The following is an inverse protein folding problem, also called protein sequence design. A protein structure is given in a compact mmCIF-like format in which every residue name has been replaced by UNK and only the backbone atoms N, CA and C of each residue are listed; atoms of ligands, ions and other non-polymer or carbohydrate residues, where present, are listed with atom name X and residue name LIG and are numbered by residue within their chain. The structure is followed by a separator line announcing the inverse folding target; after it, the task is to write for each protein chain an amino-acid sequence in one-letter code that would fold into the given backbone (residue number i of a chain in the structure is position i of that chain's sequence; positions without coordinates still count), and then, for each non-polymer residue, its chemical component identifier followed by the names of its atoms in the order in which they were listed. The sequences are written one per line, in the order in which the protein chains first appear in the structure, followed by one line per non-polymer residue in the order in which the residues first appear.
data_IF_766609957136
#
_entry.id   IF_766609957136
#
_cell.length_a   1.000
_cell.length_b   1.000
_cell.length_c   1.000
_cell.angle_alpha   90.00
_cell.angle_beta   90.00
_cell.angle_gamma   90.00
#
_symmetry.space_group_name_H-M   'P 1'
#
loop_
_entity.id
_entity.type
_entity.pdbx_description
1 polymer ?
#
# COMPACT_ATOMS: atom_id res chain seq x y z
N UNK A 1 -11.15 -11.62 -20.13
CA UNK A 1 -10.09 -11.78 -19.33
C UNK A 1 -10.71 -11.89 -18.07
N UNK A 2 -9.87 -11.81 -17.37
CA UNK A 2 -10.22 -11.95 -15.63
C UNK A 2 -10.67 -10.85 -15.60
N UNK A 3 -11.37 -10.71 -14.56
CA UNK A 3 -11.79 -8.80 -13.41
C UNK A 3 -10.86 -9.43 -12.74
N UNK A 4 -10.00 -8.25 -12.73
CA UNK A 4 -9.21 -7.63 -11.48
C UNK A 4 -10.10 -7.60 -10.28
N UNK A 5 -9.42 -7.92 -8.72
CA UNK A 5 -10.50 -7.95 -7.26
C UNK A 5 -9.47 -6.95 -6.62
N UNK A 6 -10.19 -5.95 -5.75
CA UNK A 6 -9.90 -5.49 -4.75
C UNK A 6 -9.78 -6.39 -3.58
N UNK A 7 -8.10 -6.04 -3.04
CA UNK A 7 -8.45 -6.82 -1.33
C UNK A 7 -7.43 -5.63 -0.50
N UNK A 8 -8.52 -5.55 0.41
CA UNK A 8 -8.04 -4.73 1.44
C UNK A 8 -7.72 -5.76 2.82
N UNK A 9 -6.08 -5.56 3.00
CA UNK A 9 -5.54 -6.22 4.16
C UNK A 9 -5.18 -5.10 5.32
N UNK A 10 -5.57 -5.37 6.65
CA UNK A 10 -5.76 -4.87 7.50
C UNK A 10 -5.22 -5.19 8.84
N UNK A 11 -4.98 -4.20 9.71
CA UNK A 11 -5.48 -4.93 11.39
C UNK A 11 -4.05 -4.50 11.92
N UNK A 12 -3.98 -4.67 13.17
CA UNK A 12 -3.08 -4.29 14.40
C UNK A 12 -1.58 -5.55 14.22
N UNK A 13 -1.83 -6.69 13.62
CA UNK A 13 -1.12 -7.72 13.63
C UNK A 13 0.46 -7.54 12.44
N UNK A 14 0.91 -7.58 12.78
CA UNK A 14 2.21 -7.56 11.26
C UNK A 14 1.95 -8.81 10.63
N UNK A 15 2.73 -8.52 9.15
CA UNK A 15 2.54 -9.37 8.00
C UNK A 15 1.60 -8.90 7.13
N UNK A 16 1.15 -7.46 7.40
CA UNK A 16 0.39 -7.12 6.33
C UNK A 16 0.96 -6.95 5.07
N UNK A 17 2.06 -5.74 4.68
CA UNK A 17 3.23 -5.95 3.71
C UNK A 17 3.97 -6.90 3.19
N UNK A 18 4.00 -8.13 4.44
CA UNK A 18 4.71 -9.58 3.97
C UNK A 18 3.41 -10.28 2.70
N UNK A 19 1.97 -10.02 3.69
CA UNK A 19 0.94 -10.51 2.58
C UNK A 19 0.90 -10.00 1.17
N UNK A 20 0.75 -8.87 1.33
CA UNK A 20 0.76 -8.07 -0.11
C UNK A 20 2.04 -8.33 -0.87
N UNK A 21 3.18 -8.48 -0.33
CA UNK A 21 4.23 -8.46 -0.45
C UNK A 21 4.55 -9.71 -1.51
N UNK A 22 4.09 -10.82 -0.99
CA UNK A 22 4.10 -12.25 -0.73
C UNK A 22 2.91 -12.95 -2.65
N UNK A 23 2.27 -11.83 -2.76
CA UNK A 23 0.94 -12.23 -3.70
C UNK A 23 1.39 -11.56 -4.94
N UNK A 24 2.10 -9.82 -4.42
CA UNK A 24 2.78 -9.06 -5.67
C UNK A 24 3.85 -10.22 -5.96
N UNK A 25 4.90 -10.64 -5.28
CA UNK A 25 5.77 -12.00 -5.94
C UNK A 25 5.62 -12.76 -6.45
N UNK A 26 4.31 -13.34 -6.10
CA UNK A 26 3.63 -14.21 -6.56
C UNK A 26 3.20 -14.14 -7.97
N UNK A 27 2.75 -13.03 -8.38
CA UNK A 27 2.42 -12.69 -9.47
C UNK A 27 3.06 -12.37 -10.37
N UNK A 28 4.63 -11.40 -10.31
CA UNK A 28 5.83 -11.49 -10.75
C UNK A 28 5.98 -12.85 -11.58
N UNK A 29 6.28 -14.07 -10.53
CA UNK A 29 7.06 -14.96 -10.90
C UNK A 29 5.98 -15.51 -11.90
N UNK A 30 4.95 -15.08 -12.08
CA UNK A 30 3.72 -16.04 -13.42
C UNK A 30 3.97 -14.82 -14.56
N UNK A 31 4.23 -13.83 -14.60
CA UNK A 31 4.75 -12.77 -15.47
C UNK A 31 3.71 -11.44 -15.61
N UNK A 32 3.33 -11.64 -13.98
CA UNK A 32 2.37 -10.37 -14.35
C UNK A 32 3.07 -8.87 -13.86
N UNK A 33 3.10 -7.94 -14.59
CA UNK A 33 3.43 -6.17 -13.74
C UNK A 33 3.03 -6.38 -12.81
N UNK A 34 3.87 -5.67 -11.59
CA UNK A 34 3.47 -5.41 -10.30
C UNK A 34 4.10 -4.07 -10.10
N UNK A 35 3.27 -3.50 -9.77
CA UNK A 35 4.15 -1.97 -9.06
C UNK A 35 3.10 -2.00 -7.31
N UNK A 36 4.34 -1.64 -6.47
CA UNK A 36 4.23 -1.28 -5.26
C UNK A 36 4.39 0.05 -4.61
N UNK A 37 3.62 0.95 -4.17
CA UNK A 37 3.65 2.36 -3.80
C UNK A 37 3.70 1.97 -2.23
N UNK A 38 4.93 2.50 -1.38
CA UNK A 38 4.95 2.71 -0.25
C UNK A 38 4.60 4.38 0.18
N UNK A 39 3.66 4.13 1.16
CA UNK A 39 3.00 5.45 1.93
C UNK A 39 3.44 5.56 2.90
N UNK A 40 3.20 6.76 3.98
CA UNK A 40 3.60 6.36 5.41
C UNK A 40 4.94 5.64 5.39
N UNK A 41 5.65 5.39 7.04
CA UNK A 41 6.61 4.84 7.09
C UNK A 41 6.23 3.52 6.62
N UNK A 42 6.66 2.89 5.17
CA UNK A 42 7.14 1.84 5.02
C UNK A 42 8.28 0.96 5.78
N UNK A 43 7.76 -0.41 5.86
CA UNK A 43 8.83 -1.10 6.92
C UNK A 43 9.60 -2.37 5.81
N UNK A 44 9.44 -2.26 4.74
CA UNK A 44 10.71 -2.95 4.04
C UNK A 44 11.77 -2.56 4.40
N UNK A 45 12.45 -3.59 4.54
CA UNK A 45 14.12 -3.39 4.83
C UNK A 45 15.00 -3.21 3.52
N UNK A 46 16.10 -2.58 3.71
CA UNK A 46 16.78 -2.63 2.54
C UNK A 46 17.04 -3.33 1.73
N UNK A 47 17.54 -4.86 2.66
CA UNK A 47 17.94 -6.28 2.01
C UNK A 47 16.28 -6.44 1.26
N UNK A 48 15.61 -6.76 1.44
CA UNK A 48 14.03 -6.93 0.85
C UNK A 48 13.74 -6.09 -0.35
N UNK A 49 14.29 -4.75 -0.30
CA UNK A 49 13.87 -3.65 -1.40
C UNK A 49 14.73 -4.02 -2.53
N UNK A 50 15.87 -4.65 -2.10
CA UNK A 50 17.25 -5.34 -3.07
C UNK A 50 17.34 -6.24 -3.55
N UNK A 51 16.52 -7.35 -2.59
CA UNK A 51 16.35 -8.64 -3.11
C UNK A 51 14.87 -8.09 -4.21
N UNK A 52 13.80 -7.46 -3.97
CA UNK A 52 12.94 -7.15 -4.71
C UNK A 52 13.80 -6.54 -6.52
N UNK A 53 14.62 -5.68 -6.19
CA UNK A 53 15.29 -5.50 -7.41
C UNK A 53 15.48 -6.08 -8.40
N UNK A 54 15.99 -7.71 -7.88
CA UNK A 54 16.23 -8.63 -8.93
C UNK A 54 14.88 -9.54 -10.07
N UNK A 55 13.62 -8.73 -9.31
CA UNK A 55 12.68 -9.39 -10.46
C UNK A 55 12.05 -8.34 -11.37
N UNK A 56 12.86 -6.85 -11.10
CA UNK A 56 12.83 -6.06 -12.10
C UNK A 56 12.85 -6.78 -13.76
N UNK A 57 12.18 -6.50 -14.68
CA UNK A 57 11.27 -5.20 -14.40
C UNK A 57 9.70 -5.60 -13.77
N UNK A 58 9.54 -6.86 -13.86
CA UNK A 58 8.09 -7.61 -13.50
C UNK A 58 7.76 -7.27 -11.78
N UNK A 59 8.55 -6.74 -10.94
CA UNK A 59 7.75 -6.28 -10.13
C UNK A 59 8.76 -5.07 -9.75
N UNK A 60 8.37 -3.83 -9.14
CA UNK A 60 8.86 -2.28 -9.25
C UNK A 60 8.01 -1.75 -8.08
N UNK A 61 9.05 -1.15 -6.96
CA UNK A 61 8.54 -0.82 -6.04
C UNK A 61 9.27 1.17 -5.75
N UNK A 62 8.21 1.62 -5.32
CA UNK A 62 7.82 3.29 -5.23
C UNK A 62 7.77 3.85 -3.83
N UNK A 63 8.66 3.99 -3.54
CA UNK A 63 8.32 4.99 -2.71
C UNK A 63 8.01 6.46 -2.24
N UNK A 64 7.68 7.29 -1.76
CA UNK A 64 6.89 8.53 -1.55
C UNK A 64 6.70 9.27 0.01
N UNK A 65 7.80 8.41 1.37
CA UNK A 65 8.23 8.74 2.14
C UNK A 65 9.66 9.41 1.90
N UNK A 66 9.93 10.40 2.93
CA UNK A 66 11.25 10.94 2.89
C UNK A 66 11.81 11.17 4.28
N UNK A 67 10.56 10.92 5.52
CA UNK A 67 10.46 11.23 7.05
C UNK A 67 11.11 9.82 7.51
N UNK A 68 12.25 9.55 8.30
CA UNK A 68 12.44 8.61 9.46
C UNK A 68 11.61 8.53 10.21
N UNK A 69 10.30 9.52 10.82
CA UNK A 69 9.40 9.94 11.44
C UNK A 69 7.90 9.19 11.38
N UNK A 70 6.88 9.06 12.29
CA UNK A 70 5.62 8.85 11.93
C UNK A 70 5.12 10.44 11.81
N UNK A 71 4.34 10.40 11.00
CA UNK A 71 3.69 12.26 10.53
C UNK A 71 3.43 12.34 11.72
N UNK A 72 2.73 11.73 12.98
CA UNK A 72 2.48 12.95 14.01
C UNK A 72 3.21 13.66 14.69
N UNK A 73 4.61 13.04 14.70
CA UNK A 73 5.45 13.56 15.04
C UNK A 73 6.47 14.85 14.32
N UNK A 74 6.28 14.84 13.18
CA UNK A 74 6.89 15.72 12.29
C UNK A 74 6.66 17.27 12.88
N UNK A 75 7.79 17.97 12.66
CA UNK A 75 7.53 19.45 12.10
C UNK A 75 6.17 20.16 11.52
N UNK A 76 6.04 21.06 11.36
CA UNK A 76 4.77 22.17 10.58
C UNK A 76 5.20 21.41 9.54
N UNK A 77 6.54 21.83 8.95
CA UNK A 77 7.45 21.88 7.53
C UNK A 77 7.29 20.48 7.23
N UNK A 78 7.97 19.73 8.14
CA UNK A 78 8.09 18.04 7.47
C UNK A 78 6.44 17.51 7.17
N UNK A 79 5.43 17.78 7.81
CA UNK A 79 4.26 17.61 7.73
C UNK A 79 4.21 18.09 6.35
N UNK A 80 4.25 19.28 5.37
CA UNK A 80 3.54 20.03 4.61
C UNK A 80 4.36 19.26 3.65
N UNK A 81 6.00 18.53 3.66
CA UNK A 81 6.98 18.24 2.98
C UNK A 81 5.77 16.49 2.73
N UNK A 82 5.37 16.13 3.66
CA UNK A 82 5.07 14.20 3.70
C UNK A 82 3.86 14.92 2.77
N UNK A 83 2.73 15.51 3.23
CA UNK A 83 1.73 15.94 2.43
C UNK A 83 2.13 16.09 0.95
N UNK A 84 2.76 16.82 0.44
CA UNK A 84 3.08 16.76 -1.08
C UNK A 84 3.70 15.41 -1.47
N UNK A 85 4.58 14.86 -0.62
CA UNK A 85 4.94 13.41 -0.63
C UNK A 85 3.92 12.22 -1.47
N UNK A 86 3.11 12.42 -0.04
CA UNK A 86 2.16 11.94 -0.24
C UNK A 86 0.75 11.93 -1.22
N UNK A 87 0.54 13.42 -2.00
CA UNK A 87 -0.18 14.09 -2.66
C UNK A 87 0.65 13.25 -3.89
N UNK A 88 1.49 13.15 -4.00
CA UNK A 88 2.27 12.94 -5.37
C UNK A 88 2.79 11.31 -5.48
N UNK A 89 2.61 10.38 -4.51
CA UNK A 89 2.59 8.95 -4.56
C UNK A 89 0.88 8.77 -5.36
N UNK A 90 -0.25 9.19 -4.44
CA UNK A 90 -1.16 9.60 -4.77
C UNK A 90 -1.80 9.96 -6.40
N UNK A 91 -1.38 10.81 -7.22
CA UNK A 91 -1.62 11.06 -8.16
C UNK A 91 -0.62 9.97 -9.49
N UNK A 92 0.86 9.59 -8.62
CA UNK A 92 1.27 8.25 -9.51
C UNK A 92 0.40 7.10 -9.48
N UNK A 93 -0.43 6.77 -8.64
CA UNK A 93 -1.19 5.45 -8.59
C UNK A 93 -2.34 5.69 -9.00
N UNK A 94 -2.63 7.05 -9.36
CA UNK A 94 -3.97 7.39 -10.64
C UNK A 94 -3.30 6.96 -11.69
N UNK A 95 -2.53 7.23 -12.05
CA UNK A 95 -1.72 7.42 -13.41
C UNK A 95 -1.20 5.86 -13.71
N UNK A 96 -0.86 5.40 -12.90
CA UNK A 96 -0.96 3.28 -13.29
C UNK A 96 -1.71 3.00 -13.22
N UNK A 97 -3.00 3.31 -12.57
CA UNK A 97 -4.25 2.59 -12.51
C UNK A 97 -5.14 2.94 -14.32
N UNK A 98 -5.03 4.40 -14.58
CA UNK A 98 -5.17 4.91 -16.16
C UNK A 98 -4.80 4.53 -17.17
N UNK A 99 -3.00 3.80 -16.91
CA UNK A 99 -2.32 3.96 -18.28
C UNK A 99 -1.84 1.86 -18.46
N UNK A 100 -2.53 1.08 -17.54
CA UNK A 100 -2.45 -0.11 -17.70
C UNK A 100 -1.30 -0.43 -17.53
N UNK A 101 -0.35 0.18 -16.84
CA UNK A 101 0.97 -0.09 -16.90
C UNK A 101 1.41 -1.04 -15.72
N UNK A 102 0.34 -2.12 -14.85
CA UNK A 102 0.46 -2.90 -14.22
C UNK A 102 -0.81 -4.02 -14.26
N UNK A 103 -0.09 -4.86 -13.84
CA UNK A 103 -1.49 -6.28 -13.49
C UNK A 103 -2.02 -6.29 -12.33
N UNK A 104 -1.29 -5.61 -11.74
CA UNK A 104 -1.36 -5.39 -10.19
C UNK A 104 -0.71 -4.23 -9.74
N UNK A 105 -1.93 -3.71 -8.47
CA UNK A 105 -0.89 -2.23 -8.03
C UNK A 105 -1.23 -2.56 -6.32
N UNK A 106 -0.30 -2.41 -5.25
CA UNK A 106 -0.20 -2.41 -3.98
C UNK A 106 0.19 -1.15 -3.63
N UNK A 107 -0.78 -0.60 -3.11
CA UNK A 107 -0.35 0.82 -1.84
C UNK A 107 -0.55 0.32 -0.55
N UNK A 108 0.73 0.40 -0.24
CA UNK A 108 1.29 -0.28 1.61
C UNK A 108 0.70 0.97 2.22
N UNK A 109 0.44 0.79 3.05
CA UNK A 109 0.04 1.50 4.22
C UNK A 109 -1.06 3.32 3.51
N UNK A 110 -1.61 3.11 2.50
CA UNK A 110 -2.96 3.20 2.30
C UNK A 110 -3.97 3.66 2.87
N UNK A 111 -4.22 2.79 3.66
CA UNK A 111 -5.87 2.73 5.03
C UNK A 111 -5.23 3.55 5.94
N UNK A 112 -3.61 4.31 6.25
CA UNK A 112 -3.76 5.16 6.62
C UNK A 112 -3.41 6.45 6.68
N UNK A 113 -3.28 6.53 5.43
CA UNK A 113 -3.59 8.07 4.66
C UNK A 113 -4.53 8.25 4.24
N UNK A 114 -5.84 7.22 3.69
CA UNK A 114 -7.06 7.10 4.32
C UNK A 114 -7.93 8.09 6.09
N UNK A 115 -7.52 7.10 6.37
CA UNK A 115 -7.79 7.13 8.12
C UNK A 115 -7.20 8.67 8.47
N UNK A 116 -6.09 9.08 8.10
CA UNK A 116 -5.57 10.65 8.73
C UNK A 116 -6.33 11.24 8.01
N UNK A 117 -6.99 11.23 6.85
CA UNK A 117 -7.59 12.18 6.13
C UNK A 117 -6.85 13.24 5.01
N UNK A 118 -5.27 12.76 4.91
CA UNK A 118 -3.99 13.29 3.95
C UNK A 118 -4.16 12.97 2.78
N UNK A 119 -5.19 12.87 2.14
CA UNK A 119 -5.97 13.12 0.63
C UNK A 119 -7.69 13.16 0.85
N UNK A 120 -8.37 13.59 0.07
CA UNK A 120 -9.64 14.18 -0.30
C UNK A 120 -10.29 12.83 0.37
N UNK A 121 -11.61 13.18 0.27
CA UNK A 121 -12.26 12.28 1.02
C UNK A 121 -13.02 11.10 0.00
N UNK A 122 -12.99 11.97 -1.49
CA UNK A 122 -13.25 10.78 -2.69
C UNK A 122 -11.99 10.00 -3.16
N UNK A 123 -10.95 10.03 -2.61
CA UNK A 123 -9.43 9.44 -3.26
C UNK A 123 -9.98 7.90 -3.89
N UNK A 124 -10.26 7.47 -2.44
CA UNK A 124 -10.51 5.66 -2.94
C UNK A 124 -11.11 5.34 -4.14
N UNK A 125 -12.37 6.32 -4.30
CA UNK A 125 -13.81 6.16 -5.31
C UNK A 125 -13.15 6.24 -6.58
N UNK A 126 -12.16 8.01 -6.29
CA UNK A 126 -10.93 8.05 -7.74
C UNK A 126 -10.20 6.79 -8.10
N UNK A 127 -9.29 6.24 -7.41
CA UNK A 127 -8.79 5.44 -7.69
C UNK A 127 -9.13 4.22 -8.28
N UNK A 128 -10.51 3.83 -7.53
CA UNK A 128 -11.41 2.66 -8.14
C UNK A 128 -11.84 2.90 -10.01
N UNK A 129 -12.07 4.05 -9.94
CA UNK A 129 -12.63 4.78 -10.96
C UNK A 129 -11.57 4.62 -12.27
N UNK A 130 -10.74 4.67 -11.89
CA UNK A 130 -9.34 5.07 -12.75
C UNK A 130 -9.07 3.69 -12.98
N UNK A 131 -9.38 3.18 -12.49
CA UNK A 131 -8.53 1.48 -12.19
C UNK A 131 -9.16 0.90 -13.90
N UNK A 132 -8.34 -0.13 -14.51
CA UNK A 132 -9.10 -0.97 -15.45
C UNK A 132 -9.44 -2.54 -14.80
N UNK A 133 -10.45 -2.83 -15.39
CA UNK A 133 -11.45 -3.91 -14.92
C UNK A 133 -10.56 -5.52 -14.59
N UNK A 134 -8.68 -5.18 -15.24
CA UNK A 134 -8.18 -6.51 -15.28
C UNK A 134 -7.18 -6.69 -14.24
N UNK A 135 -6.79 -5.05 -13.59
CA UNK A 135 -5.91 -4.96 -12.62
C UNK A 135 -6.03 -5.31 -11.35
N UNK A 136 -6.01 -6.04 -10.46
CA UNK A 136 -5.69 -6.33 -9.18
C UNK A 136 -4.73 -5.15 -8.70
N UNK A 137 -5.77 -4.75 -7.08
CA UNK A 137 -5.19 -3.31 -6.67
C UNK A 137 -5.59 -4.43 -4.53
N UNK A 138 -4.54 -4.36 -4.35
CA UNK A 138 -4.25 -4.83 -3.00
C UNK A 138 -3.87 -3.52 -2.17
N UNK A 139 -5.01 -2.77 -1.01
CA UNK A 139 -4.57 -2.04 -0.04
C UNK A 139 -4.38 -1.92 1.00
N UNK A 140 -3.57 -2.25 1.62
CA UNK A 140 -3.11 -2.53 3.39
C UNK A 140 -3.22 -1.15 4.43
N UNK A 141 -3.43 -1.28 5.81
CA UNK A 141 -2.87 -0.24 6.73
C UNK A 141 -3.82 -0.69 7.81
N UNK A 142 -3.44 -0.07 8.85
CA UNK A 142 -3.91 -0.59 10.40
C UNK A 142 -5.33 -0.43 10.79
N UNK A 143 -5.60 0.98 10.43
CA UNK A 143 -7.71 0.40 10.43
C UNK A 143 -8.01 0.43 8.84
N UNK A 144 -9.16 -0.21 8.69
CA UNK A 144 -10.00 0.11 7.51
C UNK A 144 -11.07 1.09 7.79
N UNK A 145 -11.20 2.39 7.09
CA UNK A 145 -11.79 3.61 7.23
C UNK A 145 -13.17 2.87 6.90
N UNK A 146 -14.41 3.26 7.40
CA UNK A 146 -15.51 3.30 7.00
C UNK A 146 -16.32 3.33 5.71
N UNK A 147 -16.68 2.43 5.03
CA UNK A 147 -17.06 2.33 3.81
C UNK A 147 -16.08 1.71 2.77
N UNK A 148 -14.80 1.34 3.18
CA UNK A 148 -13.79 1.33 2.18
C UNK A 148 -13.82 -0.64 2.14
N UNK A 149 -14.42 -0.92 3.14
CA UNK A 149 -14.47 -2.54 2.93
C UNK A 149 -15.98 -2.65 1.47
N UNK A 150 -16.61 -1.87 1.32
CA UNK A 150 -17.70 -1.66 0.40
C UNK A 150 -17.40 -1.75 -1.47
N UNK A 151 -16.43 -1.39 -1.43
CA UNK A 151 -15.47 -1.12 -2.43
C UNK A 151 -14.40 -2.25 -2.92
N UNK A 152 -14.73 -3.46 -2.14
CA UNK A 152 -13.66 -4.54 -2.25
C UNK A 152 -13.98 -5.73 -2.28
N UNK A 153 -13.79 -6.48 -3.18
CA UNK A 153 -13.82 -8.29 -2.75
C UNK A 153 -13.60 -9.19 -2.19
N UNK A 154 -12.34 -8.91 -1.44
CA UNK A 154 -11.72 -9.10 -0.35
C UNK A 154 -11.50 -8.83 0.75
N UNK A 155 -11.77 -8.65 2.11
CA UNK A 155 -11.41 -8.28 2.85
C UNK A 155 -10.67 -8.87 4.04
N UNK A 156 -8.99 -8.65 4.30
CA UNK A 156 -8.57 -9.75 5.20
C UNK A 156 -8.15 -8.38 6.70
N UNK A 157 -8.28 -8.93 7.96
CA UNK A 157 -8.05 -8.59 9.01
C UNK A 157 -6.58 -9.60 9.43
N UNK A 158 -5.63 -8.79 10.00
CA UNK A 158 -4.62 -9.47 10.69
C UNK A 158 -4.97 -8.97 12.14
N UNK A 159 -4.78 -10.19 13.03
CA UNK A 159 -4.41 -9.66 14.86
C UNK A 159 -3.25 -10.17 15.04
N UNK A 160 -2.65 -10.03 16.12
CA UNK A 160 -1.36 -10.69 16.69
C UNK A 160 -2.31 -11.23 18.23
N UNK A 161 -2.59 -12.33 17.77
CA UNK A 161 -3.13 -13.04 19.14
C UNK A 161 -2.12 -13.31 20.83
N UNK A 162 -0.88 -13.48 20.75
CA UNK A 162 0.19 -13.18 21.64
C UNK A 162 1.07 -12.84 21.12
N UNK A 163 1.68 -11.73 21.55
CA UNK A 163 3.11 -11.19 20.70
C UNK A 163 4.23 -11.69 21.51
N UNK A 164 5.65 -11.79 20.94
CA UNK A 164 6.65 -12.56 21.51
C UNK A 164 7.11 -11.78 22.87
N UNK A 165 7.79 -12.21 23.38
CA UNK A 165 8.59 -11.14 24.98
C UNK A 165 9.41 -10.46 24.49
N UNK A 166 10.15 -10.79 23.22
CA UNK A 166 11.21 -9.58 22.37
C UNK A 166 10.37 -8.64 21.67
N UNK A 167 8.96 -8.52 21.83
CA UNK A 167 9.19 -7.38 20.59
C UNK A 167 7.28 -7.18 21.19
N UNK A 168 7.76 -5.75 22.10
CA UNK A 168 6.58 -4.94 22.44
C UNK A 168 5.97 -5.10 20.59
N UNK A 169 5.04 -4.98 20.90
CA UNK A 169 4.19 -4.70 19.22
C UNK A 169 4.85 -3.30 19.17
N UNK A 170 6.00 -3.08 17.82
CA UNK A 170 6.53 -2.20 17.64
C UNK A 170 5.71 -1.97 16.62
N UNK A 171 4.84 -0.58 16.86
CA UNK A 171 3.95 -0.25 15.75
C UNK A 171 4.52 -0.17 14.26
N UNK A 172 3.69 -1.26 13.46
CA UNK A 172 3.90 -0.77 12.34
C UNK A 172 2.54 -1.17 11.71
#
# INVERSE_FOLDING_TARGET
MKKGKVHIIFGTGMGKTAMALGRGVSAAMHGRKVIMIQFLKGVLSHETADGLKQLAPAFKVFRFEKQNEYYENLSEEGKKEELCNIQNGYNFAKKVLCTGECDMLILDEFLGVLDQKLVGDDALETLLAAREENVDLILTGKVCPAGAEEHADEVTRLECLKPSNDHACMNG
#
